data_IF_135733215986
#
_entry.id   IF_135733215986
#
_cell.length_a   1.000
_cell.length_b   1.000
_cell.length_c   1.000
_cell.angle_alpha   90.00
_cell.angle_beta   90.00
_cell.angle_gamma   90.00
#
_symmetry.space_group_name_H-M   'P 1'
#
loop_
_entity.id
_entity.type
_entity.pdbx_description
1 polymer ?
#
# COMPACT_ATOMS: atom_id res chain seq x y z
N UNK A 1 -61.58 -28.71 -28.92
CA UNK A 1 -60.71 -28.11 -29.20
C UNK A 1 -59.52 -27.42 -28.01
N UNK A 2 -59.64 -28.06 -27.20
CA UNK A 2 -59.28 -27.22 -26.01
C UNK A 2 -57.66 -27.59 -25.70
N UNK A 3 -57.43 -29.20 -26.27
CA UNK A 3 -55.84 -29.98 -26.09
C UNK A 3 -54.84 -29.43 -26.94
N UNK A 4 -54.66 -28.28 -28.11
CA UNK A 4 -53.61 -28.18 -29.09
C UNK A 4 -53.36 -26.75 -28.30
N UNK A 5 -53.90 -25.85 -27.52
CA UNK A 5 -53.67 -25.14 -26.98
C UNK A 5 -52.68 -24.91 -25.97
N UNK A 6 -52.47 -25.91 -25.30
CA UNK A 6 -51.71 -26.11 -23.97
C UNK A 6 -50.63 -26.55 -24.28
N UNK A 7 -50.05 -27.44 -25.87
CA UNK A 7 -48.71 -27.82 -25.83
C UNK A 7 -48.05 -26.73 -26.56
N UNK A 8 -48.52 -25.95 -27.29
CA UNK A 8 -48.22 -24.64 -28.05
C UNK A 8 -47.60 -23.69 -27.08
N UNK A 9 -48.03 -23.45 -25.54
CA UNK A 9 -47.84 -22.69 -24.58
C UNK A 9 -46.69 -23.21 -24.12
N UNK A 10 -46.18 -24.45 -23.84
CA UNK A 10 -45.05 -25.14 -23.66
C UNK A 10 -44.22 -24.93 -24.46
N UNK A 11 -43.83 -24.86 -25.81
CA UNK A 11 -43.04 -24.82 -26.64
C UNK A 11 -42.40 -23.42 -26.66
N UNK A 12 -43.63 -22.41 -26.57
CA UNK A 12 -43.09 -21.05 -26.40
C UNK A 12 -41.97 -20.45 -25.34
N UNK A 13 -42.62 -21.43 -24.04
CA UNK A 13 -41.38 -21.44 -22.63
C UNK A 13 -40.15 -21.78 -22.87
N UNK A 14 -39.98 -22.62 -23.85
CA UNK A 14 -38.58 -23.30 -23.79
C UNK A 14 -37.22 -22.37 -24.63
N UNK A 15 -37.91 -21.59 -25.48
CA UNK A 15 -36.93 -20.84 -26.00
C UNK A 15 -36.25 -19.35 -25.18
N UNK A 16 -36.37 -19.41 -24.23
CA UNK A 16 -36.34 -18.54 -23.16
C UNK A 16 -34.95 -18.95 -22.31
N UNK A 17 -34.65 -20.47 -22.59
CA UNK A 17 -33.51 -20.76 -22.71
C UNK A 17 -32.62 -20.10 -22.93
N UNK A 18 -31.59 -18.43 -22.46
CA UNK A 18 -31.07 -17.93 -22.61
C UNK A 18 -29.07 -18.16 -23.54
N UNK A 19 -29.69 -18.04 -24.67
CA UNK A 19 -28.00 -17.51 -24.88
C UNK A 19 -27.23 -16.52 -23.93
N UNK A 20 -26.68 -17.23 -23.11
CA UNK A 20 -25.38 -16.52 -22.50
C UNK A 20 -23.93 -17.26 -22.97
N UNK A 21 -23.55 -16.77 -23.40
CA UNK A 21 -21.93 -16.93 -23.96
C UNK A 21 -20.92 -17.64 -23.08
N UNK A 22 -19.99 -18.16 -23.97
CA UNK A 22 -18.79 -18.54 -23.26
C UNK A 22 -18.12 -17.72 -22.28
N UNK A 23 -18.01 -18.49 -21.33
CA UNK A 23 -17.37 -17.49 -19.83
C UNK A 23 -16.01 -17.78 -20.71
N UNK A 24 -15.48 -16.57 -20.98
CA UNK A 24 -14.31 -16.47 -21.81
C UNK A 24 -13.80 -16.35 -20.44
N UNK A 25 -13.13 -17.40 -19.45
CA UNK A 25 -11.84 -17.23 -18.82
C UNK A 25 -10.78 -15.74 -18.97
N UNK A 26 -11.65 -14.91 -17.85
CA UNK A 26 -10.74 -13.90 -17.84
C UNK A 26 -9.69 -14.27 -16.70
N UNK A 27 -8.28 -14.35 -17.72
CA UNK A 27 -8.19 -14.61 -16.70
C UNK A 27 -7.55 -13.26 -16.02
N UNK A 28 -7.14 -13.81 -14.72
CA UNK A 28 -6.86 -12.07 -13.99
C UNK A 28 -5.88 -11.67 -13.82
N UNK A 29 -5.71 -10.12 -14.15
CA UNK A 29 -4.30 -9.38 -14.65
C UNK A 29 -4.14 -9.71 -13.29
N UNK A 30 -2.56 -9.78 -13.70
CA UNK A 30 -0.75 -9.23 -13.11
C UNK A 30 -0.69 -8.13 -12.74
N UNK A 31 -0.69 -8.14 -11.69
CA UNK A 31 -0.55 -6.33 -11.04
C UNK A 31 0.89 -6.61 -10.12
N UNK A 32 1.17 -5.34 -9.73
CA UNK A 32 2.01 -4.66 -8.70
C UNK A 32 3.49 -5.27 -9.43
N UNK A 33 3.86 -5.52 -10.31
CA UNK A 33 5.38 -5.96 -10.80
C UNK A 33 6.40 -4.89 -10.82
N UNK A 34 7.35 -5.02 -9.73
CA UNK A 34 8.04 -4.34 -9.58
C UNK A 34 7.65 -3.45 -8.36
N UNK A 35 6.71 -3.58 -8.12
CA UNK A 35 6.44 -2.78 -6.77
C UNK A 35 6.91 -3.35 -5.46
N UNK A 36 7.87 -2.27 -5.00
CA UNK A 36 8.88 -3.29 -3.63
C UNK A 36 7.59 -2.13 -2.24
N UNK A 37 7.80 -2.49 -1.28
CA UNK A 37 7.45 -1.91 0.21
C UNK A 37 8.08 -2.22 0.75
N UNK A 38 8.90 -1.59 1.47
CA UNK A 38 10.10 -1.70 2.85
C UNK A 38 9.51 -1.59 3.93
N UNK A 39 9.46 -2.35 4.93
CA UNK A 39 8.65 -2.56 5.92
C UNK A 39 9.25 -2.05 7.06
N UNK A 40 9.27 -1.09 7.59
CA UNK A 40 9.83 -0.58 9.61
C UNK A 40 8.64 -1.31 9.93
N UNK A 41 8.64 -1.95 10.98
CA UNK A 41 8.21 -2.72 12.07
C UNK A 41 8.39 -2.13 13.92
N UNK A 42 7.63 -1.36 14.10
CA UNK A 42 7.79 -1.35 15.47
C UNK A 42 6.43 -2.12 16.31
N UNK A 43 6.82 -2.07 17.57
CA UNK A 43 6.10 -3.18 18.54
C UNK A 43 6.52 -1.73 19.93
N UNK A 44 5.32 -2.67 20.53
CA UNK A 44 4.78 -1.80 21.79
C UNK A 44 5.29 -2.80 23.41
N UNK A 45 5.86 -3.79 22.85
CA UNK A 45 6.11 -4.77 24.56
C UNK A 45 7.28 -5.55 24.15
N UNK A 46 7.95 -5.84 25.00
CA UNK A 46 9.05 -6.89 25.10
C UNK A 46 8.48 -8.41 25.13
N UNK A 47 6.51 -8.73 25.33
CA UNK A 47 6.61 -9.68 24.94
C UNK A 47 6.60 -10.26 23.67
N UNK A 48 6.56 -9.87 22.15
CA UNK A 48 6.75 -9.86 20.82
C UNK A 48 8.30 -10.58 20.84
N UNK A 49 9.06 -10.66 21.94
CA UNK A 49 10.76 -10.63 21.81
C UNK A 49 10.26 -12.28 22.89
N UNK A 50 9.90 -12.27 24.01
CA UNK A 50 10.02 -13.51 24.97
C UNK A 50 8.55 -14.68 24.36
N UNK A 51 7.85 -14.36 23.88
CA UNK A 51 6.87 -15.02 23.12
C UNK A 51 7.42 -15.85 21.94
N UNK A 52 8.39 -15.15 21.38
CA UNK A 52 8.79 -15.90 19.87
C UNK A 52 9.73 -17.21 20.09
N UNK A 53 8.80 -18.03 19.88
CA UNK A 53 9.93 -19.66 19.62
C UNK A 53 10.48 -20.02 18.60
N UNK A 54 11.63 -19.80 17.92
CA UNK A 54 11.99 -20.46 16.84
C UNK A 54 12.27 -21.81 16.33
N UNK A 55 11.80 -21.95 15.34
CA UNK A 55 12.04 -23.43 15.16
C UNK A 55 13.44 -23.81 14.92
N UNK A 56 14.16 -22.73 14.17
CA UNK A 56 15.31 -22.82 14.12
C UNK A 56 15.88 -21.67 15.50
N UNK A 57 17.14 -22.67 15.89
CA UNK A 57 18.01 -21.52 17.07
C UNK A 57 18.98 -20.54 16.42
N UNK A 58 19.15 -20.87 15.06
CA UNK A 58 19.51 -19.78 14.68
C UNK A 58 19.07 -18.73 13.74
N UNK A 59 17.62 -18.34 14.41
CA UNK A 59 16.35 -17.83 13.96
C UNK A 59 15.94 -16.87 15.26
N UNK A 60 16.85 -17.26 16.61
CA UNK A 60 15.82 -16.98 18.05
C UNK A 60 16.20 -15.44 17.77
N UNK A 61 15.53 -14.63 16.84
CA UNK A 61 15.62 -13.15 16.82
C UNK A 61 14.03 -12.67 16.48
N UNK A 62 13.19 -11.94 17.23
CA UNK A 62 12.17 -11.31 16.98
C UNK A 62 11.79 -10.58 15.22
N UNK A 63 13.41 -10.51 15.13
CA UNK A 63 13.32 -9.99 13.46
C UNK A 63 12.04 -10.95 12.82
N UNK A 64 12.88 -12.44 13.08
CA UNK A 64 12.50 -13.95 12.30
C UNK A 64 10.52 -13.49 12.75
N UNK A 65 10.04 -13.37 13.43
CA UNK A 65 8.86 -13.46 13.58
C UNK A 65 8.06 -12.81 12.63
N UNK A 66 8.38 -11.31 12.62
CA UNK A 66 8.00 -10.04 11.91
C UNK A 66 7.73 -10.71 9.82
N UNK A 67 9.29 -11.10 9.89
CA UNK A 67 9.94 -11.79 8.47
C UNK A 67 8.84 -12.91 8.22
N UNK A 68 8.46 -13.99 9.09
CA UNK A 68 7.92 -14.88 8.34
C UNK A 68 6.48 -14.55 8.27
N UNK A 69 6.26 -13.42 9.13
CA UNK A 69 4.65 -13.03 8.93
C UNK A 69 4.33 -12.35 7.53
N UNK A 70 5.24 -11.43 6.95
CA UNK A 70 5.26 -10.92 5.82
C UNK A 70 5.45 -11.61 4.93
N UNK A 71 6.25 -12.63 4.78
CA UNK A 71 6.58 -13.45 4.04
C UNK A 71 5.36 -14.62 3.38
N UNK A 72 4.64 -14.77 4.68
CA UNK A 72 3.13 -15.15 4.27
C UNK A 72 1.99 -14.47 3.56
N UNK A 73 2.65 -12.82 4.16
CA UNK A 73 1.35 -12.00 3.17
C UNK A 73 1.66 -11.92 2.03
N UNK A 74 3.26 -11.72 1.64
CA UNK A 74 3.70 -11.73 0.23
C UNK A 74 3.19 -13.34 -0.53
N UNK A 75 3.64 -14.47 -0.09
CA UNK A 75 2.79 -15.05 -0.15
C UNK A 75 1.26 -15.41 -0.97
N UNK A 76 0.52 -14.56 -0.03
CA UNK A 76 -0.91 -14.50 -0.20
C UNK A 76 -1.20 -13.47 -1.34
N UNK A 77 -0.54 -12.72 -1.54
CA UNK A 77 -0.50 -11.53 -2.49
C UNK A 77 -0.22 -12.06 -3.90
N UNK A 78 0.77 -12.79 -3.88
CA UNK A 78 1.63 -13.72 -5.21
C UNK A 78 0.34 -14.96 -5.75
N UNK A 79 -0.66 -15.56 -4.77
CA UNK A 79 -1.56 -16.13 -5.20
C UNK A 79 -2.53 -15.86 -5.37
N UNK A 80 -2.97 -14.34 -4.78
CA UNK A 80 -3.94 -13.93 -5.83
C UNK A 80 -3.47 -12.32 -7.37
N UNK A 81 -2.66 -13.59 -7.68
CA UNK A 81 -1.81 -12.74 -8.96
C UNK A 81 -1.29 -10.79 -8.51
N UNK A 82 -0.95 -10.42 -7.40
CA UNK A 82 -0.16 -9.37 -7.01
C UNK A 82 1.05 -10.13 -6.84
N UNK A 83 1.77 -9.34 -7.53
CA UNK A 83 3.30 -9.60 -7.38
C UNK A 83 4.32 -8.46 -6.91
N UNK A 84 4.00 -8.11 -6.23
CA UNK A 84 5.24 -7.01 -4.80
C UNK A 84 6.17 -7.53 -4.42
N UNK A 85 7.08 -7.26 -3.86
CA UNK A 85 8.19 -7.66 -3.16
C UNK A 85 8.03 -6.77 -1.81
N UNK A 86 7.54 -7.35 -0.41
CA UNK A 86 7.50 -7.24 1.08
C UNK A 86 9.27 -7.35 1.82
N UNK A 87 9.51 -6.19 1.98
CA UNK A 87 11.00 -6.04 2.56
C UNK A 87 11.07 -5.63 4.13
N UNK A 88 11.49 -6.79 5.12
CA UNK A 88 11.38 -6.35 6.48
C UNK A 88 12.71 -5.26 6.31
N UNK A 89 12.93 -4.45 6.60
CA UNK A 89 13.86 -3.42 6.63
C UNK A 89 14.59 -3.17 8.20
N UNK A 90 13.74 -2.78 9.19
CA UNK A 90 13.76 -2.41 10.75
C UNK A 90 12.52 -3.04 11.10
N UNK A 91 13.27 -3.58 12.31
CA UNK A 91 12.07 -4.17 13.40
C UNK A 91 12.65 -3.45 14.90
N UNK A 92 12.03 -2.48 15.88
CA UNK A 92 12.32 -1.75 17.09
C UNK A 92 10.61 -1.84 17.68
N UNK A 93 11.53 -2.33 18.99
CA UNK A 93 11.08 -1.76 19.94
C UNK A 93 10.36 -0.29 20.64
N UNK A 94 9.52 0.00 20.50
CA UNK A 94 9.17 1.23 21.07
C UNK A 94 7.90 1.08 22.02
N UNK A 95 7.94 1.34 23.27
CA UNK A 95 6.55 1.28 24.64
C UNK A 95 6.35 2.98 24.22
N UNK A 96 7.10 3.34 23.68
CA UNK A 96 6.67 5.36 23.60
C UNK A 96 5.82 5.79 22.36
N UNK A 97 5.67 5.51 21.29
CA UNK A 97 5.16 5.35 19.97
C UNK A 97 3.50 5.67 20.61
N UNK A 98 2.65 5.59 21.04
CA UNK A 98 1.28 5.58 21.16
C UNK A 98 1.12 7.34 21.50
N UNK A 99 0.60 7.94 20.75
CA UNK A 99 -0.17 9.28 21.54
C UNK A 99 -1.23 8.77 22.08
N UNK A 100 -1.01 9.60 23.34
CA UNK A 100 -1.86 9.67 24.89
C UNK A 100 -2.60 11.55 24.60
N UNK A 101 -4.16 11.33 24.77
CA UNK A 101 -4.91 12.71 25.52
C UNK A 101 -5.74 12.00 26.27
N UNK A 102 -5.57 13.25 27.25
CA UNK A 102 -6.66 12.42 29.13
C UNK A 102 -5.79 11.17 29.11
N UNK A 103 -4.94 10.42 29.01
CA UNK A 103 -4.36 8.80 29.35
C UNK A 103 -5.05 7.53 28.69
N UNK A 104 -5.89 8.37 27.23
CA UNK A 104 -6.15 7.33 26.09
C UNK A 104 -5.51 7.81 24.97
N UNK A 105 -5.32 6.17 24.80
CA UNK A 105 -4.50 6.30 23.25
C UNK A 105 -5.55 6.93 22.38
N UNK A 106 -5.00 7.79 21.38
CA UNK A 106 -5.08 8.16 19.83
C UNK A 106 -4.89 7.82 18.61
N UNK A 107 -5.63 6.67 18.21
CA UNK A 107 -5.19 6.37 16.81
C UNK A 107 -4.41 7.31 15.74
N UNK A 108 -5.56 8.23 15.23
CA UNK A 108 -5.06 9.07 14.10
C UNK A 108 -3.74 9.32 14.68
N UNK A 109 -3.43 10.05 15.55
CA UNK A 109 -2.35 10.87 15.90
C UNK A 109 -1.23 10.16 15.43
N UNK A 110 -1.64 8.63 16.60
CA UNK A 110 -0.61 7.17 16.56
C UNK A 110 -0.35 7.11 15.19
N UNK A 111 -1.12 6.78 14.27
CA UNK A 111 -0.35 6.69 12.70
C UNK A 111 0.07 8.26 11.95
N UNK A 112 0.09 9.28 12.61
CA UNK A 112 0.58 10.46 12.24
C UNK A 112 2.04 10.72 12.83
N UNK A 113 2.13 10.23 13.67
CA UNK A 113 3.46 9.54 14.29
C UNK A 113 4.44 8.65 13.31
N UNK A 114 3.36 7.68 13.51
CA UNK A 114 4.03 6.28 12.24
C UNK A 114 4.75 6.99 11.52
N UNK A 115 4.06 8.15 10.58
CA UNK A 115 4.44 8.34 8.89
C UNK A 115 6.33 8.98 9.81
N UNK A 116 6.46 9.78 10.60
CA UNK A 116 8.02 9.99 10.60
C UNK A 116 9.12 9.25 11.81
N UNK A 117 8.44 8.00 11.77
CA UNK A 117 9.68 7.36 11.80
C UNK A 117 10.51 6.94 10.98
N UNK A 118 11.66 6.61 11.48
CA UNK A 118 12.62 6.73 10.41
C UNK A 118 12.58 7.53 8.82
N UNK A 119 12.23 8.72 8.79
CA UNK A 119 11.42 9.59 7.61
C UNK A 119 13.20 9.78 6.79
N UNK A 120 14.16 9.48 7.85
CA UNK A 120 15.04 10.41 7.24
C UNK A 120 16.48 9.34 6.54
N UNK A 121 16.10 8.09 7.17
CA UNK A 121 17.26 7.11 6.91
C UNK A 121 16.52 6.50 5.93
N UNK A 122 15.69 6.47 5.47
CA UNK A 122 15.39 5.54 3.40
C UNK A 122 15.16 7.13 2.38
N UNK A 123 16.52 6.82 1.68
CA UNK A 123 16.22 7.71 0.44
C UNK A 123 15.15 7.64 -0.32
N UNK A 124 13.91 7.33 -0.39
CA UNK A 124 12.76 6.69 -0.91
C UNK A 124 11.95 6.94 0.09
N UNK A 125 11.35 7.64 1.27
CA UNK A 125 10.67 7.07 2.56
C UNK A 125 9.38 7.22 1.98
N UNK A 126 8.64 7.33 0.66
CA UNK A 126 7.13 7.02 0.28
C UNK A 126 7.25 5.37 -0.47
N UNK A 127 8.19 4.66 -0.54
CA UNK A 127 8.46 3.22 -0.51
C UNK A 127 8.32 2.71 0.60
N UNK A 128 8.44 3.11 1.84
CA UNK A 128 8.55 2.59 3.07
C UNK A 128 6.77 2.79 3.96
N UNK A 129 6.69 1.83 4.63
CA UNK A 129 5.72 1.71 5.03
C UNK A 129 5.74 1.16 6.62
N UNK A 130 5.43 1.99 7.84
CA UNK A 130 5.83 1.53 9.25
C UNK A 130 4.18 0.80 9.65
N UNK A 131 4.82 0.07 10.11
CA UNK A 131 3.86 -1.09 11.29
C UNK A 131 4.05 -0.57 12.75
N UNK A 132 2.98 -0.24 13.45
CA UNK A 132 2.73 -1.00 14.75
C UNK A 132 2.58 -2.21 15.37
N UNK A 133 2.87 -3.01 16.04
CA UNK A 133 1.97 -4.36 16.33
C UNK A 133 2.06 -4.05 17.76
N UNK A 134 0.66 -4.23 18.15
CA UNK A 134 0.38 -4.17 19.67
C UNK A 134 -0.82 -5.51 19.91
N UNK A 135 -0.64 -5.90 21.16
CA UNK A 135 -1.24 -7.15 21.82
C UNK A 135 -2.59 -6.54 22.23
N UNK A 136 -2.74 -4.91 22.44
CA UNK A 136 -3.59 -4.36 23.30
C UNK A 136 -5.07 -4.18 22.21
N UNK A 137 -6.13 -4.11 22.51
CA UNK A 137 -7.38 -4.00 21.67
C UNK A 137 -7.54 -2.50 21.05
N UNK A 138 -7.75 -2.37 20.00
CA UNK A 138 -7.96 -0.98 19.88
C UNK A 138 -10.18 -0.76 20.23
N UNK A 139 -10.30 0.79 20.31
CA UNK A 139 -11.55 0.86 20.41
C UNK A 139 -12.02 0.89 18.87
N UNK A 140 -12.54 0.01 18.86
CA UNK A 140 -14.00 -0.21 17.70
C UNK A 140 -13.36 -0.90 16.56
N UNK A 141 -11.96 -0.94 16.98
CA UNK A 141 -11.34 -1.64 15.15
C UNK A 141 -10.39 -2.66 15.52
N UNK A 142 -9.83 -3.70 14.67
CA UNK A 142 -9.11 -4.87 14.68
C UNK A 142 -8.33 -4.73 14.39
N UNK A 143 -7.63 -3.95 13.11
CA UNK A 143 -6.53 -3.55 12.47
C UNK A 143 -6.97 -1.64 12.07
N UNK A 144 -5.96 -1.12 12.05
CA UNK A 144 -5.88 0.35 11.29
C UNK A 144 -5.31 0.62 10.41
N UNK A 145 -5.02 1.00 9.24
CA UNK A 145 -4.31 1.66 8.29
C UNK A 145 -4.72 2.24 7.41
N UNK A 146 -3.63 3.34 6.92
CA UNK A 146 -3.65 3.80 5.52
C UNK A 146 -3.94 3.56 4.24
N UNK A 147 -5.16 4.27 3.68
CA UNK A 147 -5.94 3.22 2.66
C UNK A 147 -5.16 4.10 1.34
N UNK A 148 -4.88 2.98 0.41
CA UNK A 148 -4.10 3.08 -1.06
C UNK A 148 -3.13 4.21 -0.91
N UNK A 149 -2.13 3.94 -0.43
CA UNK A 149 -0.87 5.02 -0.05
C UNK A 149 0.40 5.33 -0.40
N UNK A 150 0.40 3.70 -0.80
CA UNK A 150 1.99 2.83 -1.07
C UNK A 150 2.60 3.93 -2.19
N UNK A 151 3.73 4.20 -2.21
CA UNK A 151 4.06 5.35 -3.20
C UNK A 151 3.75 6.59 -2.98
N UNK A 152 3.09 7.14 -1.88
CA UNK A 152 2.08 7.99 -2.06
C UNK A 152 2.90 9.23 -0.53
N UNK A 153 2.27 10.14 -0.70
CA UNK A 153 2.54 11.45 0.43
C UNK A 153 1.40 11.94 1.15
N UNK A 154 0.96 11.72 2.38
CA UNK A 154 1.89 11.02 3.39
C UNK A 154 2.05 9.54 2.98
N UNK A 155 3.54 9.03 3.79
CA UNK A 155 3.67 7.51 3.94
C UNK A 155 2.85 6.89 4.89
N UNK A 156 2.84 5.41 4.14
CA UNK A 156 2.21 4.27 4.76
C UNK A 156 2.06 4.06 5.57
N UNK A 157 0.85 3.66 6.95
CA UNK A 157 1.31 3.53 8.06
C UNK A 157 -0.37 2.72 8.97
N UNK A 158 0.27 1.42 9.25
CA UNK A 158 -0.79 0.74 9.78
C UNK A 158 -0.12 0.51 11.28
N UNK A 159 -1.52 0.08 12.45
CA UNK A 159 -1.54 -0.70 13.53
C UNK A 159 -1.98 -1.70 13.25
N UNK A 160 -1.45 -3.22 13.84
CA UNK A 160 -1.65 -4.41 13.66
C UNK A 160 -2.25 -4.83 15.14
N UNK A 161 -3.34 -4.86 15.45
CA UNK A 161 -3.73 -5.76 17.14
C UNK A 161 -3.09 -7.59 16.00
N UNK A 162 -2.11 -7.95 17.27
CA UNK A 162 -2.23 -9.32 17.21
C UNK A 162 -1.47 -10.16 18.10
N UNK A 163 -1.49 -10.88 19.14
CA UNK A 163 -1.08 -11.60 20.02
C UNK A 163 0.44 -11.61 19.80
N UNK A 164 1.30 -11.72 20.61
CA UNK A 164 2.76 -12.00 20.17
C UNK A 164 2.79 -13.45 20.53
N UNK A 165 3.57 -13.67 19.77
CA UNK A 165 3.88 -15.45 19.25
C UNK A 165 3.00 -15.97 18.33
N UNK A 166 1.52 -15.24 18.22
CA UNK A 166 1.06 -15.78 17.10
C UNK A 166 1.39 -15.57 15.27
N UNK A 167 1.08 -17.17 14.86
CA UNK A 167 1.93 -16.98 13.27
C UNK A 167 -0.04 -16.95 12.74
N UNK A 168 -0.65 -16.62 13.31
CA UNK A 168 -1.52 -16.00 12.43
C UNK A 168 -1.61 -14.42 11.63
N UNK A 169 -1.71 -14.36 10.52
CA UNK A 169 -1.03 -13.16 9.65
C UNK A 169 -2.28 -12.41 8.94
N UNK A 170 -3.00 -12.83 9.24
CA UNK A 170 -4.41 -12.45 8.86
C UNK A 170 -4.84 -10.24 8.99
N UNK A 171 -3.98 -10.08 10.43
CA UNK A 171 -4.14 -9.17 10.44
C UNK A 171 -3.26 -8.06 9.93
N UNK A 172 -1.89 -8.87 9.84
CA UNK A 172 -0.74 -8.08 8.73
C UNK A 172 -1.42 -7.78 7.29
N UNK A 173 -1.88 -8.85 7.16
CA UNK A 173 -2.71 -9.11 5.09
C UNK A 173 -3.49 -8.22 5.13
N UNK A 174 -4.75 -7.68 6.18
CA UNK A 174 -5.82 -6.97 6.13
C UNK A 174 -5.32 -4.93 5.85
N UNK A 175 -4.56 -5.34 7.15
CA UNK A 175 -3.50 -4.03 7.06
C UNK A 175 -2.79 -3.59 5.86
N UNK A 176 -2.15 -4.51 4.97
CA UNK A 176 -1.45 -4.26 3.68
C UNK A 176 -1.98 -3.96 2.49
N UNK A 177 -3.52 -4.96 2.39
CA UNK A 177 -4.51 -4.76 1.68
C UNK A 177 -4.61 -3.32 1.47
N UNK A 178 -5.36 -3.08 2.69
CA UNK A 178 -5.68 -1.35 2.93
C UNK A 178 -4.76 -0.48 2.46
N UNK A 179 -3.95 -0.19 2.69
CA UNK A 179 -2.18 0.03 2.37
C UNK A 179 -2.26 0.17 0.79
N UNK A 180 -2.69 -0.91 0.08
CA UNK A 180 -2.40 -0.87 -1.79
C UNK A 180 -3.53 -0.81 -1.93
N UNK A 181 -4.75 0.04 -1.19
CA UNK A 181 -5.94 0.80 -1.68
C UNK A 181 -7.00 -0.32 -1.48
N UNK A 182 -7.05 -1.79 -1.30
CA UNK A 182 -8.55 -2.73 -1.46
C UNK A 182 -9.00 -2.51 -0.04
N UNK A 183 -10.26 -2.98 0.15
CA UNK A 183 -11.22 -2.95 1.62
C UNK A 183 -10.88 -3.33 2.55
N UNK A 184 -9.61 -4.51 2.35
CA UNK A 184 -9.03 -5.05 3.56
C UNK A 184 -9.11 -6.34 3.35
N UNK A 185 -9.95 -6.95 3.08
CA UNK A 185 -10.27 -8.51 3.01
C UNK A 185 -9.47 -9.50 2.69
N UNK A 186 -9.75 -10.47 3.28
CA UNK A 186 -8.06 -11.86 3.22
C UNK A 186 -8.46 -12.41 1.58
N UNK A 187 -9.60 -12.16 0.85
CA UNK A 187 -10.00 -12.64 -0.63
C UNK A 187 -10.30 -11.35 -1.35
N UNK A 188 -9.55 -10.58 -2.36
CA UNK A 188 -9.46 -9.88 -3.32
C UNK A 188 -10.71 -9.99 -4.64
N UNK A 189 -11.32 -9.12 -4.30
CA UNK A 189 -12.40 -9.32 -5.58
C UNK A 189 -12.08 -8.11 -6.43
N UNK A 190 -12.83 -8.17 -7.85
CA UNK A 190 -12.38 -7.64 -9.18
C UNK A 190 -11.69 -6.00 -8.64
N UNK A 191 -12.95 -5.43 -8.13
CA UNK A 191 -12.70 -4.11 -7.33
C UNK A 191 -11.63 -3.51 -6.81
N UNK A 192 -11.35 -4.61 -5.82
CA UNK A 192 -9.70 -4.79 -4.97
C UNK A 192 -8.68 -4.71 -5.73
N UNK A 193 -8.58 -5.54 -6.80
CA UNK A 193 -7.59 -5.43 -7.66
C UNK A 193 -7.14 -4.44 -8.70
N UNK A 194 -8.70 -4.18 -9.02
CA UNK A 194 -8.03 -2.54 -9.87
C UNK A 194 -7.66 -1.38 -9.01
N UNK A 195 -8.43 -1.22 -7.62
CA UNK A 195 -7.88 0.11 -6.49
C UNK A 195 -6.51 -0.31 -6.69
N UNK A 196 -5.99 -1.83 -6.30
CA UNK A 196 -5.21 -1.94 -5.74
C UNK A 196 -3.89 -1.83 -7.17
N UNK A 197 -4.12 -1.83 -8.53
CA UNK A 197 -3.46 -1.45 -9.37
C UNK A 197 -3.26 -0.51 -9.64
N UNK A 198 -4.49 0.65 -9.28
CA UNK A 198 -4.59 2.12 -10.05
C UNK A 198 -3.56 2.73 -8.45
N UNK A 199 -3.40 2.42 -7.33
CA UNK A 199 -2.58 2.73 -6.41
C UNK A 199 -1.03 2.22 -7.21
N UNK A 200 -0.74 0.78 -7.01
CA UNK A 200 0.57 0.95 -7.29
C UNK A 200 1.06 1.93 -8.55
N UNK A 201 0.01 2.97 -9.48
CA UNK A 201 0.76 3.71 -10.63
C UNK A 201 1.54 4.57 -9.94
N UNK A 202 1.29 4.69 -8.75
CA UNK A 202 2.37 5.91 -7.75
C UNK A 202 3.57 5.35 -7.83
N UNK A 203 3.81 4.27 -7.65
CA UNK A 203 5.40 3.67 -7.67
C UNK A 203 6.41 3.78 -8.68
N UNK A 204 5.47 4.08 -9.85
CA UNK A 204 6.34 4.16 -11.21
C UNK A 204 7.04 5.52 -11.42
N UNK A 205 8.20 5.73 -10.70
CA UNK A 205 8.72 7.25 -10.85
C UNK A 205 8.84 7.65 -12.26
N UNK A 206 7.50 8.33 -12.72
CA UNK A 206 7.59 9.02 -14.12
C UNK A 206 8.84 9.87 -14.33
N UNK A 207 9.97 9.26 -14.98
CA UNK A 207 11.12 10.11 -15.78
C UNK A 207 10.01 11.56 -16.05
N UNK A 208 10.67 12.53 -15.00
CA UNK A 208 10.35 13.55 -16.20
C UNK A 208 11.05 14.06 -17.47
N UNK A 209 10.92 14.01 -18.43
CA UNK A 209 11.54 13.93 -19.45
C UNK A 209 12.06 15.77 -19.66
N UNK A 210 13.35 15.67 -19.08
CA UNK A 210 13.95 17.25 -18.69
C UNK A 210 13.68 17.25 -20.62
N UNK A 211 12.35 18.93 -20.73
CA UNK A 211 12.38 19.55 -21.91
C UNK A 211 13.54 20.41 -21.72
N UNK A 212 14.87 19.58 -22.51
CA UNK A 212 16.31 21.09 -22.74
C UNK A 212 15.49 22.11 -23.71
N UNK A 213 14.84 23.32 -22.78
CA UNK A 213 14.52 24.45 -23.58
C UNK A 213 16.05 24.85 -23.66
N UNK A 214 17.03 24.63 -24.23
CA UNK A 214 17.63 25.20 -25.28
C UNK A 214 17.20 26.93 -25.24
N UNK A 215 17.48 27.64 -24.73
CA UNK A 215 17.15 29.30 -24.64
C UNK A 215 18.43 29.59 -25.65
N UNK A 216 17.73 29.72 -26.50
CA UNK A 216 18.54 30.79 -27.64
C UNK A 216 18.57 32.23 -27.41
N UNK A 217 19.42 32.24 -26.58
CA UNK A 217 20.07 33.83 -26.27
C UNK A 217 20.22 34.68 -27.66
N UNK A 218 19.45 35.26 -27.92
CA UNK A 218 19.86 36.25 -29.00
C UNK A 218 20.45 37.23 -28.34
N UNK A 219 21.66 37.83 -29.15
CA UNK A 219 22.58 38.97 -28.64
C UNK A 219 21.65 40.08 -29.42
N UNK A 220 21.69 41.21 -28.08
CA UNK A 220 21.42 42.56 -28.50
C UNK A 220 22.27 43.14 -28.83
N UNK A 221 21.93 43.81 -30.18
CA UNK A 221 23.66 44.92 -30.75
C UNK A 221 23.38 46.03 -29.83
N UNK A 222 24.36 46.27 -28.89
CA UNK A 222 24.63 47.67 -28.41
C UNK A 222 24.94 48.86 -29.35
N UNK A 223 23.94 49.65 -29.66
CA UNK A 223 23.96 50.72 -30.48
C UNK A 223 24.46 51.72 -29.72
N UNK A 224 25.82 52.44 -29.54
CA UNK A 224 26.26 53.74 -28.95
C UNK A 224 26.10 54.71 -29.76
N UNK A 225 25.09 55.54 -28.98
CA UNK A 225 24.80 56.72 -28.98
C UNK A 225 25.79 57.78 -28.29
N UNK A 226 27.23 58.56 -29.16
CA UNK A 226 27.74 59.87 -28.97
C UNK A 226 26.98 60.79 -28.62
N UNK A 227 26.76 61.74 -27.88
CA UNK A 227 26.61 62.97 -27.41
C UNK A 227 28.29 63.94 -27.35
N UNK A 228 28.12 63.93 -28.31
CA UNK A 228 29.00 65.48 -28.34
C UNK A 228 28.19 67.04 -27.85
N UNK A 229 29.02 67.56 -27.06
CA UNK A 229 29.11 68.71 -25.93
C UNK A 229 30.14 69.34 -26.16
N UNK A 230 30.20 70.14 -27.09
CA UNK A 230 30.83 71.24 -26.72
C UNK A 230 30.25 72.68 -27.36
N UNK A 231 29.76 73.65 -26.84
CA UNK A 231 29.96 74.86 -27.17
C UNK A 231 29.97 76.07 -25.34
N UNK A 232 31.17 76.77 -25.67
CA UNK A 232 31.32 78.04 -25.25
C UNK A 232 30.47 79.17 -24.76
N UNK A 233 30.35 79.80 -23.52
CA UNK A 233 31.12 81.32 -23.35
C UNK A 233 31.17 81.36 -22.02
#
# INVERSE_FOLDING_TARGET
MFRLSLLLLCLLLLQSLGENAPVQGTRTPVIGVGVEAKIIVVYDTEDYKKNYTARDPLKNNVMWYFLDGFDKVQRHFREQSVKVTLSVVTVELNETIWVKKNGSRVINETLQQLQRVDEHYYPRPNETTAFLFTSEQLPNETNTATMGTICHVPRSTAIVVQQPGSTNYTSILEAMAKIFGASGAVNFTEDDIEKMNNTFTNCYIKRKRRINSTRKTRAETATSVMNDVSVNK
#
